data_IF_776211546500
#
_entry.id   IF_776211546500
#
_cell.length_a   1.000
_cell.length_b   1.000
_cell.length_c   1.000
_cell.angle_alpha   90.00
_cell.angle_beta   90.00
_cell.angle_gamma   90.00
#
_symmetry.space_group_name_H-M   'P 1'
#
loop_
_entity.id
_entity.type
_entity.pdbx_description
1 polymer ?
#
# COMPACT_ATOMS: atom_id res chain seq x y z
N UNK A 1 9.90 -34.40 -1.81
CA UNK A 1 9.67 -33.30 -1.11
C UNK A 1 9.22 -33.11 0.38
N UNK A 2 9.53 -32.79 1.43
CA UNK A 2 8.36 -33.07 2.94
C UNK A 2 7.69 -32.16 3.32
N UNK A 3 7.24 -30.98 2.25
CA UNK A 3 6.86 -29.72 2.95
C UNK A 3 5.52 -29.81 2.07
N UNK A 4 4.86 -31.42 2.10
CA UNK A 4 3.55 -30.78 0.91
C UNK A 4 2.54 -31.45 2.36
N UNK A 5 2.82 -31.66 3.12
CA UNK A 5 1.96 -31.81 5.02
C UNK A 5 1.44 -30.85 5.41
N UNK A 6 1.12 -29.81 4.76
CA UNK A 6 0.85 -28.74 5.70
C UNK A 6 -0.38 -28.02 5.06
N UNK A 7 -1.54 -27.58 6.18
CA UNK A 7 -2.99 -26.67 5.60
C UNK A 7 -1.94 -25.58 5.15
N UNK A 8 -1.40 -24.73 3.90
CA UNK A 8 -1.25 -23.00 3.52
C UNK A 8 -2.16 -22.34 4.37
N UNK A 9 -1.53 -21.55 5.33
CA UNK A 9 -2.30 -20.67 5.86
C UNK A 9 -2.09 -19.06 5.82
N UNK A 10 -2.49 -18.53 4.94
CA UNK A 10 -2.03 -17.21 4.41
C UNK A 10 -2.03 -15.94 6.13
N UNK A 11 -0.91 -15.75 6.36
CA UNK A 11 -0.59 -14.73 7.56
C UNK A 11 -0.51 -13.76 6.99
N UNK A 12 -1.91 -12.40 7.00
CA UNK A 12 -2.47 -11.27 6.47
C UNK A 12 -1.10 -10.11 7.11
N UNK A 13 -0.45 -9.48 6.90
CA UNK A 13 0.15 -8.27 7.27
C UNK A 13 -0.93 -8.08 8.22
N UNK A 14 -0.74 -7.06 9.52
CA UNK A 14 -1.54 -6.39 10.24
C UNK A 14 -2.58 -5.17 9.80
N UNK A 15 -3.42 -5.00 10.31
CA UNK A 15 -3.62 -3.58 9.75
C UNK A 15 -3.09 -2.48 10.76
N UNK A 16 -3.36 -1.29 10.05
CA UNK A 16 -2.56 -0.49 10.68
C UNK A 16 -2.32 0.39 11.78
N UNK A 17 -3.54 -0.03 12.85
CA UNK A 17 -3.36 0.53 14.15
C UNK A 17 -2.98 -0.73 14.96
N UNK A 18 -2.78 -2.10 14.63
CA UNK A 18 -2.45 -2.84 14.94
C UNK A 18 -0.43 -3.09 14.66
N UNK A 19 -0.13 -2.26 13.23
CA UNK A 19 1.13 -1.85 13.14
C UNK A 19 1.81 -0.86 14.07
N UNK A 20 0.98 0.15 14.16
CA UNK A 20 1.40 1.47 15.51
C UNK A 20 2.02 1.03 16.72
N UNK A 21 0.62 0.05 17.23
CA UNK A 21 0.97 -0.24 18.12
C UNK A 21 2.20 -1.17 18.56
N UNK A 22 2.53 -2.21 17.30
CA UNK A 22 3.66 -2.92 17.13
C UNK A 22 4.82 -2.16 17.48
N UNK A 23 4.51 -0.91 16.34
CA UNK A 23 6.12 -0.13 16.32
C UNK A 23 6.05 0.54 17.71
N UNK A 24 5.06 1.31 18.42
CA UNK A 24 5.88 1.71 19.95
C UNK A 24 6.16 1.05 20.74
N UNK A 25 5.80 -0.18 20.94
CA UNK A 25 6.07 -1.47 21.53
C UNK A 25 7.42 -1.77 21.02
N UNK A 26 7.94 -2.05 20.28
CA UNK A 26 9.28 -2.04 19.84
C UNK A 26 10.28 -1.01 19.95
N UNK A 27 9.61 0.52 19.81
CA UNK A 27 10.38 1.44 20.16
C UNK A 27 10.54 1.66 21.52
N UNK A 28 10.06 1.04 22.82
CA UNK A 28 10.45 1.06 23.75
C UNK A 28 11.33 0.07 23.94
N UNK A 29 10.84 -0.79 23.71
CA UNK A 29 12.28 -2.40 23.73
C UNK A 29 13.47 -1.70 23.77
N UNK A 30 13.61 -0.60 22.41
CA UNK A 30 14.78 -0.24 22.31
C UNK A 30 15.20 1.12 22.62
N UNK A 31 14.59 1.19 24.07
CA UNK A 31 14.44 2.61 24.63
C UNK A 31 14.31 4.02 23.36
N UNK A 32 13.73 3.99 23.12
CA UNK A 32 13.39 5.06 21.71
C UNK A 32 12.67 5.70 21.82
N UNK A 33 12.32 6.91 22.62
CA UNK A 33 11.23 7.83 22.47
C UNK A 33 10.28 8.40 21.38
N UNK A 34 9.89 7.65 20.84
CA UNK A 34 9.12 7.51 19.49
C UNK A 34 7.79 8.03 19.86
N UNK A 35 7.47 9.38 19.35
CA UNK A 35 6.07 10.48 18.88
C UNK A 35 5.16 9.66 18.39
N UNK A 36 3.91 9.46 18.70
CA UNK A 36 2.76 8.34 18.25
C UNK A 36 2.36 8.89 16.71
N UNK A 37 2.53 10.41 16.27
CA UNK A 37 2.42 10.41 14.49
C UNK A 37 3.31 10.36 14.18
N UNK A 38 5.05 10.00 14.31
CA UNK A 38 5.97 9.44 13.93
C UNK A 38 6.05 7.98 13.47
N UNK A 39 4.92 7.04 14.36
CA UNK A 39 4.80 6.02 14.68
C UNK A 39 3.81 5.50 13.02
N UNK A 40 2.80 6.58 13.18
CA UNK A 40 1.70 6.60 12.57
C UNK A 40 2.38 6.61 11.42
N UNK A 41 3.20 7.28 10.92
CA UNK A 41 3.87 7.86 9.69
C UNK A 41 4.80 7.07 9.53
N UNK A 42 5.23 6.21 10.07
CA UNK A 42 6.01 5.28 9.63
C UNK A 42 4.65 3.67 9.22
N UNK A 43 4.13 3.50 9.79
CA UNK A 43 3.22 2.35 9.69
C UNK A 43 2.37 2.23 8.39
N UNK A 44 1.71 3.54 8.59
CA UNK A 44 1.23 4.02 7.00
C UNK A 44 1.87 3.48 5.81
N UNK A 45 3.21 3.61 5.77
CA UNK A 45 3.70 3.62 4.98
C UNK A 45 4.51 2.58 4.38
N UNK A 46 4.97 1.86 5.92
CA UNK A 46 5.40 0.38 5.45
C UNK A 46 3.95 -0.76 5.85
N UNK A 47 4.01 -1.38 4.70
CA UNK A 47 2.54 -1.94 5.29
C UNK A 47 3.00 -3.83 4.58
N UNK A 48 4.24 -3.64 4.21
CA UNK A 48 4.47 -5.43 3.75
C UNK A 48 4.39 -6.39 5.08
N UNK A 49 5.53 -6.16 5.96
CA UNK A 49 5.67 -6.80 7.16
C UNK A 49 6.26 -6.38 8.61
N UNK A 50 6.04 -6.91 9.15
CA UNK A 50 6.60 -6.21 10.90
C UNK A 50 8.09 -6.33 10.86
N UNK A 51 8.60 -7.44 10.20
CA UNK A 51 10.20 -6.80 10.20
C UNK A 51 10.72 -6.02 9.02
N UNK A 52 9.91 -4.87 8.27
CA UNK A 52 10.20 -4.46 7.56
C UNK A 52 9.98 -2.94 8.80
N UNK A 53 9.17 -3.12 9.28
CA UNK A 53 8.90 -1.81 10.77
C UNK A 53 9.83 -1.85 11.18
N UNK A 54 10.69 -3.10 12.16
CA UNK A 54 11.41 -3.21 12.39
C UNK A 54 13.18 -2.43 12.04
N UNK A 55 12.81 -3.27 11.19
CA UNK A 55 13.93 -2.35 9.91
C UNK A 55 13.90 -0.84 10.31
N UNK A 56 13.37 -0.35 9.72
CA UNK A 56 12.72 0.93 9.89
C UNK A 56 13.31 1.37 11.20
N UNK A 57 12.43 0.98 12.36
CA UNK A 57 12.67 1.96 13.37
C UNK A 57 14.60 1.54 13.91
N UNK A 58 15.05 0.45 14.06
CA UNK A 58 16.50 0.29 14.16
C UNK A 58 17.33 1.28 13.42
N UNK A 59 17.09 1.52 12.47
CA UNK A 59 17.36 2.59 11.04
C UNK A 59 17.35 3.99 11.83
N UNK A 60 16.01 4.69 11.84
CA UNK A 60 15.60 5.53 12.86
C UNK A 60 16.19 5.76 14.00
N UNK A 61 16.08 4.52 15.08
CA UNK A 61 17.41 4.59 16.03
C UNK A 61 18.57 4.54 16.13
N UNK A 62 19.23 4.29 15.56
CA UNK A 62 20.51 4.35 14.97
C UNK A 62 21.26 6.16 14.50
N UNK A 63 19.90 6.53 13.65
CA UNK A 63 20.38 8.23 12.86
C UNK A 63 20.28 8.77 14.37
N UNK A 64 19.11 8.63 15.21
CA UNK A 64 18.81 9.88 16.27
C UNK A 64 19.98 9.50 17.33
N UNK A 65 20.62 8.78 17.47
CA UNK A 65 21.55 8.12 18.46
C UNK A 65 22.81 9.36 17.47
N UNK A 66 23.17 9.01 16.53
CA UNK A 66 24.42 9.32 15.87
C UNK A 66 24.39 11.12 16.10
N UNK A 67 22.89 11.36 15.61
CA UNK A 67 22.79 12.82 15.18
C UNK A 67 22.59 13.37 16.47
N UNK A 68 22.38 12.92 17.66
CA UNK A 68 21.91 13.32 19.73
C UNK A 68 21.04 14.18 18.86
N UNK A 69 20.08 13.90 18.45
CA UNK A 69 18.72 14.39 18.19
C UNK A 69 17.53 13.43 18.75
N UNK A 70 16.05 14.05 18.86
CA UNK A 70 15.10 13.81 19.69
C UNK A 70 14.43 12.87 17.87
N UNK A 71 13.08 11.74 17.79
CA UNK A 71 12.84 11.13 17.09
C UNK A 71 11.65 12.40 16.59
N UNK A 72 11.85 12.60 15.50
CA UNK A 72 10.60 13.74 15.12
C UNK A 72 10.02 13.16 13.73
N UNK A 73 9.59 14.16 12.82
CA UNK A 73 8.96 13.41 11.74
C UNK A 73 10.09 14.21 10.47
N UNK A 74 10.72 14.60 10.56
CA UNK A 74 12.12 15.38 9.92
C UNK A 74 13.50 14.13 10.02
N UNK A 75 13.64 13.75 10.90
CA UNK A 75 14.04 12.57 11.13
C UNK A 75 13.83 11.39 10.72
N UNK A 76 12.87 11.43 10.68
CA UNK A 76 12.19 9.54 10.17
C UNK A 76 12.62 9.78 8.72
N UNK A 77 11.88 11.03 7.97
CA UNK A 77 11.84 11.11 6.54
C UNK A 77 13.01 11.14 6.25
N UNK A 78 14.26 11.99 6.62
CA UNK A 78 15.54 11.97 6.38
C UNK A 78 16.33 10.02 6.27
N UNK A 79 16.06 9.29 7.30
CA UNK A 79 16.42 8.36 7.75
C UNK A 79 15.85 7.25 6.93
N UNK A 80 15.08 7.31 6.33
CA UNK A 80 14.06 6.41 5.77
C UNK A 80 14.24 6.59 4.25
N UNK A 81 14.64 7.96 3.96
CA UNK A 81 14.61 8.45 2.12
C UNK A 81 14.61 7.42 1.31
N UNK A 82 15.55 6.60 1.14
CA UNK A 82 15.44 5.11 0.20
C UNK A 82 14.92 4.33 0.52
N UNK A 83 14.26 4.27 1.84
CA UNK A 83 13.35 2.78 1.40
C UNK A 83 12.04 3.34 1.42
N UNK A 84 11.71 4.36 1.54
CA UNK A 84 10.08 5.37 0.90
C UNK A 84 10.39 5.62 -0.34
N UNK A 85 11.71 5.89 -0.93
CA UNK A 85 11.73 6.25 -2.37
C UNK A 85 11.40 4.82 -3.50
N UNK A 86 12.04 3.55 -2.68
CA UNK A 86 11.96 2.63 -3.64
C UNK A 86 10.49 2.07 -3.41
N UNK A 87 9.68 1.88 -2.15
CA UNK A 87 8.29 1.96 -1.85
C UNK A 87 7.35 3.16 -2.78
N UNK A 88 7.64 3.82 -2.79
CA UNK A 88 7.29 4.68 -4.39
C UNK A 88 7.31 4.27 -4.99
N UNK A 89 8.32 3.75 -5.63
CA UNK A 89 8.31 3.27 -7.09
C UNK A 89 7.82 1.88 -7.12
N UNK A 90 7.99 1.26 -6.05
CA UNK A 90 6.79 0.34 -6.51
C UNK A 90 4.99 -0.22 -6.46
N UNK A 91 4.85 0.98 -5.77
CA UNK A 91 3.31 1.58 -6.07
C UNK A 91 3.04 3.27 -6.70
N UNK A 92 3.95 2.90 -7.46
CA UNK A 92 3.07 3.99 -8.89
C UNK A 92 1.96 3.58 -9.34
N UNK A 93 1.14 4.51 -10.31
CA UNK A 93 0.22 4.10 -10.71
C UNK A 93 0.16 3.24 -12.26
N UNK A 94 1.24 3.60 -12.57
CA UNK A 94 1.99 2.61 -14.04
C UNK A 94 1.99 0.87 -13.66
N UNK A 95 3.18 1.08 -12.02
CA UNK A 95 2.48 -0.34 -11.70
C UNK A 95 1.39 -1.12 -11.55
N UNK A 96 0.63 -0.16 -10.63
CA UNK A 96 -0.91 -0.36 -10.02
C UNK A 96 -1.62 -0.64 -11.28
N UNK A 97 -1.47 -0.36 -12.47
CA UNK A 97 -2.26 -0.55 -13.77
C UNK A 97 -1.58 -1.84 -14.45
N UNK A 98 -0.34 -1.86 -14.77
CA UNK A 98 0.37 -3.42 -14.72
C UNK A 98 0.05 -4.40 -14.39
N UNK A 99 0.24 -4.11 -12.96
CA UNK A 99 -0.48 -5.55 -12.28
C UNK A 99 -1.76 -5.56 -12.19
N UNK A 100 -2.63 -5.04 -12.02
CA UNK A 100 -3.86 -5.54 -12.61
C UNK A 100 -4.18 -5.84 -13.49
N UNK A 101 -4.17 -5.19 -14.79
CA UNK A 101 -3.84 -5.79 -16.26
C UNK A 101 -3.51 -7.38 -16.14
N UNK A 102 -2.41 -7.53 -15.76
CA UNK A 102 -1.40 -8.77 -15.28
C UNK A 102 -2.69 -9.85 -14.71
N UNK A 103 -3.29 -9.43 -13.80
CA UNK A 103 -3.96 -10.15 -12.54
C UNK A 103 -5.04 -10.90 -13.33
N UNK A 104 -5.50 -9.92 -14.11
CA UNK A 104 -7.40 -10.27 -14.98
C UNK A 104 -7.47 -10.89 -16.11
N UNK A 105 -5.75 -10.68 -16.47
CA UNK A 105 -5.40 -11.06 -18.04
C UNK A 105 -6.09 -10.34 -19.52
N UNK A 106 -5.52 -8.53 -18.95
CA UNK A 106 -6.18 -7.58 -20.07
C UNK A 106 -5.15 -7.22 -20.30
N UNK A 107 -5.35 -6.66 -21.67
CA UNK A 107 -4.40 -5.59 -22.52
C UNK A 107 -4.47 -4.11 -20.94
N UNK A 108 -3.13 -3.80 -21.26
CA UNK A 108 -2.69 -1.99 -20.30
C UNK A 108 -3.83 -1.44 -21.56
N UNK A 109 -3.20 -1.54 -22.86
CA UNK A 109 -4.26 -0.58 -23.39
C UNK A 109 -5.73 -0.40 -23.34
N UNK A 110 -6.35 -1.78 -23.22
CA UNK A 110 -8.10 -1.58 -22.89
C UNK A 110 -8.20 -1.08 -21.33
N UNK A 111 -7.55 -1.40 -20.51
CA UNK A 111 -8.11 -1.11 -19.14
C UNK A 111 -7.64 0.53 -19.41
N UNK A 112 -6.77 1.08 -19.70
CA UNK A 112 -6.73 3.02 -20.15
C UNK A 112 -7.57 3.22 -21.46
N UNK A 113 -8.38 2.91 -22.38
CA UNK A 113 -9.34 2.78 -23.13
C UNK A 113 -10.49 3.20 -22.35
N UNK A 114 -11.25 3.97 -23.78
CA UNK A 114 -12.54 4.87 -22.97
C UNK A 114 -13.86 3.66 -23.51
N UNK A 115 -13.13 2.35 -24.00
CA UNK A 115 -14.02 1.62 -24.26
C UNK A 115 -15.04 1.01 -22.76
N UNK A 116 -16.57 0.66 -23.00
CA UNK A 116 -17.62 0.32 -22.14
C UNK A 116 -17.54 -1.10 -21.85
N UNK A 117 -16.73 -1.95 -21.85
CA UNK A 117 -17.11 -3.28 -21.59
C UNK A 117 -17.17 -3.81 -20.51
N UNK A 118 -18.41 -4.70 -20.30
CA UNK A 118 -18.49 -5.37 -18.90
C UNK A 118 -17.08 -6.11 -17.76
N UNK A 119 -16.44 -6.12 -19.04
CA UNK A 119 -15.02 -7.05 -18.71
C UNK A 119 -14.41 -6.57 -18.12
N UNK A 120 -13.93 -4.66 -18.75
CA UNK A 120 -13.06 -4.17 -18.09
C UNK A 120 -13.45 -3.02 -16.91
N UNK A 121 -14.86 -3.09 -16.77
CA UNK A 121 -15.15 -2.21 -15.48
C UNK A 121 -14.76 -2.26 -14.72
N UNK A 122 -14.90 -3.64 -14.01
CA UNK A 122 -14.33 -4.07 -12.45
C UNK A 122 -12.82 -3.77 -12.64
N UNK A 123 -11.71 -4.37 -13.33
CA UNK A 123 -10.59 -3.92 -13.21
C UNK A 123 -10.14 -2.73 -13.18
N UNK A 124 -10.68 -1.84 -13.70
CA UNK A 124 -10.55 -0.25 -13.99
C UNK A 124 -10.97 0.40 -12.74
N UNK A 125 -12.14 -0.13 -12.33
CA UNK A 125 -12.70 0.27 -10.91
C UNK A 125 -11.55 -0.35 -9.96
N UNK A 126 -11.05 -1.37 -9.51
CA UNK A 126 -10.10 -1.81 -8.47
C UNK A 126 -9.13 -1.46 -8.87
N UNK A 127 -8.46 -0.67 -9.79
CA UNK A 127 -7.34 -0.29 -10.49
C UNK A 127 -7.17 1.30 -9.88
N UNK A 128 -8.23 2.11 -10.25
CA UNK A 128 -8.65 3.37 -9.65
C UNK A 128 -8.33 3.35 -8.02
N UNK A 129 -9.03 2.25 -7.45
CA UNK A 129 -8.97 2.20 -6.19
C UNK A 129 -7.95 1.84 -5.11
N UNK A 130 -7.25 1.46 -5.51
CA UNK A 130 -5.75 0.85 -5.24
C UNK A 130 -4.88 2.22 -5.51
N UNK A 131 -4.86 2.73 -6.50
CA UNK A 131 -4.71 3.90 -7.34
C UNK A 131 -4.33 5.28 -6.07
N UNK A 132 -6.18 5.25 -5.44
CA UNK A 132 -6.12 6.04 -4.51
C UNK A 132 -5.83 5.72 -3.31
N UNK A 133 -5.95 4.77 -2.68
CA UNK A 133 -5.26 3.83 -0.99
C UNK A 133 -3.89 3.81 -1.36
N UNK A 134 -3.34 3.25 -2.22
CA UNK A 134 -1.62 3.34 -2.19
C UNK A 134 -0.95 4.60 -2.63
N UNK A 135 -1.19 5.42 -3.16
CA UNK A 135 -0.81 6.32 -3.49
C UNK A 135 -1.17 7.82 -3.21
N UNK A 136 -0.10 8.48 -3.42
CA UNK A 136 -0.46 10.28 -2.68
C UNK A 136 -1.50 11.38 -3.90
N UNK A 137 -1.82 10.56 -4.57
CA UNK A 137 -2.22 11.30 -6.33
C UNK A 137 -3.59 11.91 -5.84
N UNK A 138 -3.92 12.91 -6.56
CA UNK A 138 -5.54 13.58 -6.54
C UNK A 138 -6.29 12.79 -7.71
N UNK A 139 -7.76 12.83 -6.61
CA UNK A 139 -8.57 11.99 -8.18
C UNK A 139 -8.19 12.56 -9.10
N UNK A 140 -8.17 14.06 -9.88
CA UNK A 140 -7.55 14.53 -11.13
C UNK A 140 -6.84 13.61 -11.55
N UNK A 141 -5.75 13.99 -11.14
CA UNK A 141 -4.10 12.67 -11.57
C UNK A 141 -3.99 11.77 -11.91
N UNK A 142 -5.19 10.89 -10.96
CA UNK A 142 -5.57 9.14 -11.06
C UNK A 142 -6.64 9.00 -12.56
N UNK A 143 -7.56 10.02 -12.61
CA UNK A 143 -8.37 10.28 -13.56
C UNK A 143 -7.97 10.21 -14.82
N UNK A 144 -6.60 11.23 -14.82
CA UNK A 144 -5.68 11.26 -16.76
C UNK A 144 -4.66 10.46 -16.77
N UNK A 145 -4.44 9.73 -15.10
CA UNK A 145 -3.75 8.40 -16.07
C UNK A 145 -4.08 7.08 -16.23
N UNK A 146 -5.76 7.56 -15.91
CA UNK A 146 -6.27 6.26 -16.54
C UNK A 146 -7.19 6.63 -17.86
N UNK A 147 -6.88 7.46 -18.86
CA UNK A 147 -7.46 7.68 -19.87
C UNK A 147 -7.75 9.06 -19.80
N UNK A 148 -7.50 10.29 -19.51
CA UNK A 148 -8.78 11.51 -19.12
C UNK A 148 -9.43 10.75 -18.26
N UNK A 149 -10.10 10.60 -17.19
CA UNK A 149 -11.25 10.10 -16.71
C UNK A 149 -11.47 11.78 -15.41
N UNK A 150 -12.85 12.23 -15.52
CA UNK A 150 -12.82 12.67 -14.81
C UNK A 150 -13.25 12.07 -12.78
N UNK A 151 -12.48 13.18 -12.48
CA UNK A 151 -11.93 12.93 -10.82
C UNK A 151 -13.41 12.30 -10.19
N UNK A 152 -14.64 12.54 -10.62
CA UNK A 152 -16.04 11.90 -10.34
C UNK A 152 -15.54 10.32 -10.24
N UNK A 153 -15.45 10.17 -11.67
CA UNK A 153 -15.46 8.67 -12.41
C UNK A 153 -14.61 7.82 -11.29
N UNK A 154 -13.42 8.19 -10.92
CA UNK A 154 -12.22 8.00 -10.04
C UNK A 154 -13.24 8.22 -8.64
N UNK A 155 -13.86 9.12 -8.28
CA UNK A 155 -14.60 8.87 -6.99
C UNK A 155 -15.74 8.04 -6.82
N UNK A 156 -16.46 7.67 -7.91
CA UNK A 156 -17.44 6.61 -7.91
C UNK A 156 -16.81 5.37 -7.89
N UNK A 157 -15.73 5.03 -8.82
CA UNK A 157 -15.05 3.78 -8.94
C UNK A 157 -14.48 3.22 -7.02
N UNK A 158 -14.20 4.14 -6.44
CA UNK A 158 -13.44 4.04 -4.89
C UNK A 158 -14.27 3.33 -4.11
N UNK A 159 -15.95 4.24 -4.26
CA UNK A 159 -17.11 4.67 -3.19
C UNK A 159 -17.68 2.51 -3.71
N UNK A 160 -17.88 2.63 -5.11
CA UNK A 160 -18.33 0.93 -5.78
C UNK A 160 -17.42 0.40 -5.26
N UNK A 161 -15.99 0.19 -5.02
CA UNK A 161 -15.29 -1.12 -4.66
C UNK A 161 -15.12 -1.30 -3.10
N UNK A 162 -15.68 -0.39 -2.36
CA UNK A 162 -15.62 -0.05 -0.80
C UNK A 162 -16.71 -0.70 -0.60
N UNK A 163 -18.01 -0.42 -1.31
CA UNK A 163 -19.48 -1.28 -1.34
C UNK A 163 -19.40 -3.05 -1.55
N UNK A 164 -18.55 -2.86 -3.03
CA UNK A 164 -18.68 -4.44 -3.43
C UNK A 164 -17.55 -4.89 -2.46
N UNK A 165 -16.72 -4.54 -1.82
CA UNK A 165 -15.76 -5.40 -0.84
C UNK A 165 -16.57 -6.17 0.18
N UNK A 166 -17.22 -5.45 1.11
CA UNK A 166 -18.65 -5.86 2.13
C UNK A 166 -19.17 -6.97 1.34
N UNK A 167 -19.59 -7.46 0.14
CA UNK A 167 -20.50 -8.46 0.23
C UNK A 167 -20.08 -9.27 -0.88
N UNK A 168 -18.86 -9.03 -1.20
CA UNK A 168 -18.31 -10.13 -2.48
C UNK A 168 -16.81 -10.35 -1.86
N UNK A 169 -16.86 -11.63 -1.14
CA UNK A 169 -15.62 -12.08 -0.26
C UNK A 169 -14.40 -12.50 -1.83
N UNK A 170 -15.14 -12.83 -3.25
CA UNK A 170 -13.82 -13.30 -4.10
C UNK A 170 -12.92 -11.54 -4.46
N UNK A 171 -13.74 -10.85 -4.37
CA UNK A 171 -13.39 -9.65 -5.00
C UNK A 171 -12.44 -8.69 -3.53
N UNK A 172 -12.86 -8.79 -2.70
CA UNK A 172 -12.21 -8.84 -1.77
C UNK A 172 -10.90 -8.93 -1.15
N UNK A 173 -10.74 -10.94 -1.61
CA UNK A 173 -9.50 -11.69 -1.92
C UNK A 173 -8.69 -10.63 -3.21
N UNK A 174 -9.34 -10.85 -3.92
CA UNK A 174 -8.73 -10.16 -5.27
C UNK A 174 -8.10 -8.98 -4.99
N UNK A 175 -8.83 -7.77 -3.79
CA UNK A 175 -8.11 -6.42 -3.79
C UNK A 175 -7.23 -7.00 -2.80
N UNK A 176 -7.34 -7.38 -1.53
CA UNK A 176 -6.29 -7.61 -0.98
C UNK A 176 -4.71 -8.92 -1.57
N UNK A 177 -5.06 -9.45 -2.29
CA UNK A 177 -3.72 -9.65 -3.10
C UNK A 177 -3.13 -8.85 -3.94
N UNK A 178 -3.37 -7.84 -4.43
CA UNK A 178 -3.41 -7.25 -5.33
C UNK A 178 -2.14 -6.08 -4.43
N UNK A 179 -3.13 -5.61 -3.40
CA UNK A 179 -2.58 -5.05 -2.49
C UNK A 179 -1.01 -5.52 -2.03
N UNK A 180 -1.40 -7.08 -1.76
CA UNK A 180 0.11 -7.21 -1.44
C UNK A 180 1.15 -7.56 -2.01
N UNK A 181 0.99 -8.03 -3.20
CA UNK A 181 1.78 -8.01 -4.85
C UNK A 181 2.48 -6.12 -5.18
N UNK A 182 1.07 -5.89 -4.85
CA UNK A 182 1.87 -4.02 -4.45
C UNK A 182 2.78 -3.54 -3.98
N UNK A 183 2.52 -3.99 -2.50
CA UNK A 183 3.18 -3.77 -1.57
C UNK A 183 4.46 -4.60 -0.64
N UNK A 184 4.47 -5.47 -1.74
CA UNK A 184 5.91 -6.65 -1.64
C UNK A 184 6.95 -6.34 -1.37
#
# INVERSE_FOLDING_TARGET
SRLGWGLPVIVEPPELETRVAILLKKAEELNLNMPQDCAFFISERIRSNVRELEGALKRVGANAKFANKEVDLNLIKESLRDLLAIQARQVSIDNIQKTVSDYFNIRLSDLLSSKRNRSLARPRQLSMSLAKELTNHSLPEIGDAFGGRDHTTVLHACKKIGELRQGNTELDEDYKNLVRVLTA
#
